data_IF_775824445620
#
_entry.id   IF_775824445620
#
_cell.length_a   1.000
_cell.length_b   1.000
_cell.length_c   1.000
_cell.angle_alpha   90.00
_cell.angle_beta   90.00
_cell.angle_gamma   90.00
#
_symmetry.space_group_name_H-M   'P 1'
#
loop_
_entity.id
_entity.type
_entity.pdbx_description
1 polymer ?
#
# COMPACT_ATOMS: atom_id res chain seq x y z
N UNK A 1 39.21 25.70 -49.11
CA UNK A 1 37.80 25.19 -48.64
C UNK A 1 38.02 23.75 -49.03
N UNK A 2 37.66 22.82 -48.12
CA UNK A 2 37.53 21.78 -48.21
C UNK A 2 37.19 20.75 -47.24
N UNK A 3 36.37 20.88 -46.26
CA UNK A 3 35.72 20.04 -45.18
C UNK A 3 35.87 18.43 -45.48
N UNK A 4 36.50 17.84 -44.90
CA UNK A 4 35.79 16.29 -44.59
C UNK A 4 35.59 15.71 -43.25
N UNK A 5 34.68 15.83 -42.45
CA UNK A 5 33.94 14.91 -42.03
C UNK A 5 34.97 13.75 -40.71
N UNK A 6 34.91 14.73 -39.41
CA UNK A 6 34.91 14.08 -37.95
C UNK A 6 33.89 13.22 -37.91
N UNK A 7 33.89 11.72 -38.16
CA UNK A 7 32.74 10.74 -38.18
C UNK A 7 32.83 10.34 -36.50
N UNK A 8 31.92 11.59 -35.79
CA UNK A 8 31.85 11.28 -34.36
C UNK A 8 30.93 9.92 -33.98
N UNK A 9 31.42 8.58 -33.70
CA UNK A 9 30.80 7.86 -33.22
C UNK A 9 30.33 8.25 -32.12
N UNK A 10 28.84 9.02 -31.82
CA UNK A 10 28.47 9.05 -30.58
C UNK A 10 27.52 7.41 -29.98
N UNK A 11 28.25 6.32 -29.52
CA UNK A 11 27.77 5.18 -29.19
C UNK A 11 26.90 6.12 -27.84
N UNK A 12 25.26 5.77 -28.08
CA UNK A 12 24.39 6.18 -27.03
C UNK A 12 24.60 4.77 -26.27
N UNK A 13 25.32 5.41 -24.83
CA UNK A 13 24.87 4.51 -23.83
C UNK A 13 23.45 4.99 -23.24
N UNK A 14 22.56 3.87 -23.90
CA UNK A 14 21.28 3.68 -23.67
C UNK A 14 21.25 2.68 -22.44
N UNK A 15 21.35 3.42 -21.02
CA UNK A 15 20.79 2.34 -20.38
C UNK A 15 19.84 1.59 -19.94
N UNK A 16 19.99 -0.20 -19.97
CA UNK A 16 19.28 -0.39 -20.16
C UNK A 16 17.81 -0.47 -19.78
N UNK A 17 16.51 -0.78 -20.78
CA UNK A 17 15.36 0.19 -20.40
C UNK A 17 14.41 -0.25 -18.68
N UNK A 18 15.11 -1.27 -18.25
CA UNK A 18 14.52 -2.54 -16.91
C UNK A 18 14.95 -0.96 -15.99
N UNK A 19 15.88 -0.33 -15.89
CA UNK A 19 16.70 0.75 -14.78
C UNK A 19 14.81 1.63 -14.89
N UNK A 20 14.20 2.03 -15.46
CA UNK A 20 12.85 2.50 -15.52
C UNK A 20 11.76 2.48 -14.53
N UNK A 21 11.93 0.84 -14.12
CA UNK A 21 11.06 0.43 -13.34
C UNK A 21 11.50 0.00 -11.87
N UNK A 22 10.76 0.70 -10.87
CA UNK A 22 11.26 0.78 -9.47
C UNK A 22 10.05 0.92 -8.75
N UNK A 23 9.72 -0.24 -7.87
CA UNK A 23 9.15 -0.70 -6.94
C UNK A 23 9.33 0.68 -5.62
N UNK A 24 8.12 0.66 -4.93
CA UNK A 24 8.82 1.28 -4.20
C UNK A 24 8.95 0.28 -2.44
N UNK A 25 9.91 0.16 -1.68
CA UNK A 25 10.46 -0.70 -1.14
C UNK A 25 9.76 -1.11 0.40
N UNK A 26 9.28 -2.04 0.89
CA UNK A 26 8.93 -2.84 1.76
C UNK A 26 10.10 -2.62 3.00
N UNK A 27 8.87 -1.99 4.26
CA UNK A 27 9.66 -2.05 5.47
C UNK A 27 9.23 -2.37 6.35
N UNK A 28 9.98 -2.63 7.52
CA UNK A 28 9.37 -3.07 8.62
C UNK A 28 9.96 -2.27 9.78
N UNK A 29 9.17 -2.26 10.57
CA UNK A 29 9.76 -1.20 12.05
C UNK A 29 10.02 -2.06 12.95
N UNK A 30 10.73 -1.99 14.02
CA UNK A 30 10.83 -2.86 15.27
C UNK A 30 9.98 -3.42 15.87
N UNK A 31 8.73 -2.56 15.57
CA UNK A 31 7.26 -2.63 16.25
C UNK A 31 6.30 -3.31 15.68
N UNK A 32 6.94 -4.11 14.84
CA UNK A 32 6.53 -5.00 13.85
C UNK A 32 5.46 -4.53 12.93
N UNK A 33 5.39 -2.79 13.00
CA UNK A 33 4.74 -2.34 11.93
C UNK A 33 5.32 -2.20 10.30
N UNK A 34 4.76 -1.54 9.51
CA UNK A 34 5.32 -2.56 7.77
C UNK A 34 4.14 -1.66 7.11
N UNK A 35 5.08 -0.90 5.96
CA UNK A 35 4.31 -0.12 5.08
C UNK A 35 3.37 -1.23 3.77
N UNK A 36 3.41 -2.29 3.51
CA UNK A 36 3.22 -3.26 3.18
C UNK A 36 1.36 -2.37 2.29
N UNK A 37 0.50 -2.31 2.61
CA UNK A 37 -0.58 -1.27 2.23
C UNK A 37 -0.18 -0.30 1.24
N UNK A 38 0.77 0.47 1.37
CA UNK A 38 1.23 1.28 0.78
C UNK A 38 1.88 1.18 -0.49
N UNK A 39 3.19 0.64 -0.24
CA UNK A 39 3.38 -0.61 -1.19
C UNK A 39 2.68 -1.00 -2.05
N UNK A 40 1.45 -1.78 -1.80
CA UNK A 40 0.71 -2.65 -2.46
C UNK A 40 0.12 -1.61 -3.29
N UNK A 41 -1.00 -0.48 -2.76
CA UNK A 41 -1.36 0.81 -3.31
C UNK A 41 -0.33 0.95 -4.85
N UNK A 42 0.60 1.65 -4.15
CA UNK A 42 1.41 2.55 -5.24
C UNK A 42 2.15 1.64 -6.26
N UNK A 43 2.50 0.12 -5.39
CA UNK A 43 2.69 -1.13 -6.97
C UNK A 43 1.60 -1.22 -7.94
N UNK A 44 0.69 -1.47 -7.15
CA UNK A 44 -0.74 -1.23 -8.13
C UNK A 44 -0.59 -0.35 -9.15
N UNK A 45 -0.69 1.27 -8.89
CA UNK A 45 -0.63 2.30 -9.79
C UNK A 45 0.19 1.88 -10.45
N UNK A 46 1.79 1.82 -10.24
CA UNK A 46 2.82 1.72 -11.04
C UNK A 46 2.69 0.76 -12.18
N UNK A 47 2.27 -1.04 -11.92
CA UNK A 47 2.13 -2.04 -12.68
C UNK A 47 1.02 -1.76 -13.81
N UNK A 48 0.18 -0.85 -13.15
CA UNK A 48 -0.40 -0.63 -14.07
C UNK A 48 -0.55 0.29 -15.17
N UNK A 49 -0.21 1.36 -14.97
CA UNK A 49 1.07 2.17 -16.21
C UNK A 49 1.42 1.72 -17.05
N UNK A 50 2.55 0.62 -16.01
CA UNK A 50 3.48 -0.22 -16.71
C UNK A 50 3.26 -1.30 -18.06
N UNK A 51 1.60 -1.63 -17.90
CA UNK A 51 0.95 -2.91 -18.51
C UNK A 51 1.38 -3.91 -17.73
N UNK A 52 1.99 -4.63 -17.03
CA UNK A 52 2.71 -5.99 -16.01
C UNK A 52 1.39 -6.02 -15.18
N UNK A 53 0.57 -4.98 -14.63
CA UNK A 53 -0.47 -5.53 -13.79
C UNK A 53 -0.94 -7.01 -14.07
N UNK A 54 -1.18 -7.20 -15.32
CA UNK A 54 -1.79 -8.43 -16.24
C UNK A 54 -1.22 -9.57 -15.78
N UNK A 55 -0.13 -9.41 -15.27
CA UNK A 55 0.88 -10.69 -14.63
C UNK A 55 0.57 -10.94 -13.28
N UNK A 56 0.12 -10.06 -12.58
CA UNK A 56 -0.12 -10.70 -11.25
C UNK A 56 -1.58 -11.20 -10.96
N UNK A 57 -2.29 -10.64 -11.15
CA UNK A 57 -3.70 -10.19 -11.33
C UNK A 57 -4.50 -9.34 -12.09
N UNK A 58 -6.62 -9.58 -11.75
CA UNK A 58 -7.47 -8.68 -12.40
C UNK A 58 -8.16 -9.21 -13.49
N UNK A 59 -8.86 -9.24 -14.26
CA UNK A 59 -9.92 -9.89 -14.76
C UNK A 59 -8.98 -9.61 -16.46
N UNK A 60 -7.53 -9.29 -16.88
CA UNK A 60 -6.66 -9.70 -17.56
C UNK A 60 -5.89 -10.53 -17.34
N UNK A 61 -5.73 -11.42 -15.72
CA UNK A 61 -4.37 -12.17 -15.58
C UNK A 61 -5.21 -13.99 -16.13
N UNK A 62 -4.14 -14.05 -17.24
CA UNK A 62 -4.22 -14.96 -18.32
C UNK A 62 -3.12 -16.13 -18.37
N UNK A 63 -2.90 -16.87 -16.89
CA UNK A 63 -1.75 -17.74 -17.43
C UNK A 63 -1.48 -18.54 -18.50
N UNK A 64 0.07 -18.42 -18.68
CA UNK A 64 -0.25 -19.64 -19.94
C UNK A 64 0.05 -21.03 -19.27
N UNK A 65 -0.79 -22.09 -20.29
CA UNK A 65 -0.75 -23.68 -19.63
C UNK A 65 0.16 -24.26 -19.90
N UNK A 66 1.51 -24.07 -19.44
CA UNK A 66 2.84 -25.00 -20.07
C UNK A 66 2.73 -26.08 -19.43
N UNK A 67 2.84 -27.60 -19.72
CA UNK A 67 2.30 -28.69 -20.02
C UNK A 67 4.02 -28.93 -18.87
N UNK A 68 3.73 -29.72 -17.51
CA UNK A 68 4.77 -29.72 -16.82
C UNK A 68 5.56 -31.00 -17.30
N UNK A 69 6.74 -30.68 -17.27
CA UNK A 69 8.14 -31.54 -18.24
C UNK A 69 7.80 -33.02 -17.53
N UNK A 70 7.36 -34.02 -18.29
CA UNK A 70 7.71 -35.65 -18.45
C UNK A 70 9.05 -35.44 -18.82
N UNK A 71 10.51 -36.44 -18.35
CA UNK A 71 11.35 -36.13 -18.90
C UNK A 71 11.47 -37.88 -19.78
N UNK A 72 12.09 -37.88 -20.55
CA UNK A 72 12.11 -39.38 -21.39
C UNK A 72 13.15 -40.39 -20.31
N UNK A 73 12.57 -41.39 -20.19
CA UNK A 73 13.01 -42.27 -19.51
C UNK A 73 13.52 -43.52 -20.53
N UNK A 74 14.80 -44.29 -20.05
CA UNK A 74 15.05 -45.59 -20.54
C UNK A 74 14.56 -47.06 -19.31
N UNK A 75 14.12 -47.50 -19.99
CA UNK A 75 13.21 -48.81 -19.26
C UNK A 75 14.30 -50.04 -19.73
N UNK A 76 14.36 -51.14 -19.10
CA UNK A 76 14.72 -52.63 -19.41
C UNK A 76 13.80 -52.88 -19.52
N UNK A 77 13.38 -53.68 -20.79
CA UNK A 77 11.85 -54.55 -21.09
C UNK A 77 12.79 -55.38 -21.81
N UNK A 78 11.78 -56.78 -21.78
CA UNK A 78 12.10 -58.13 -22.57
C UNK A 78 11.39 -57.56 -23.99
N UNK A 79 12.03 -58.09 -24.89
CA UNK A 79 11.79 -58.30 -26.33
C UNK A 79 10.81 -59.16 -26.24
N UNK A 80 10.28 -59.43 -27.63
CA UNK A 80 9.40 -60.92 -27.99
C UNK A 80 10.22 -61.91 -28.33
N UNK A 81 11.56 -61.83 -28.34
CA UNK A 81 12.39 -63.24 -28.01
C UNK A 81 13.13 -63.24 -27.26
N UNK A 82 12.87 -62.15 -25.59
CA UNK A 82 13.59 -62.61 -24.54
C UNK A 82 14.38 -61.94 -23.93
N UNK A 83 15.24 -61.42 -24.90
CA UNK A 83 16.39 -60.15 -24.89
C UNK A 83 15.77 -59.42 -24.24
N UNK A 84 17.06 -58.49 -23.03
CA UNK A 84 16.88 -57.54 -22.23
C UNK A 84 16.91 -56.73 -23.36
N UNK A 85 16.37 -55.70 -23.75
CA UNK A 85 16.69 -54.25 -24.76
C UNK A 85 16.07 -53.32 -23.95
N UNK A 86 16.41 -51.85 -23.97
CA UNK A 86 16.57 -50.64 -23.33
C UNK A 86 15.24 -49.77 -24.50
N UNK A 87 14.16 -49.64 -23.70
CA UNK A 87 12.98 -49.15 -24.07
C UNK A 87 13.25 -47.78 -24.13
N UNK A 88 13.00 -47.05 -24.52
CA UNK A 88 12.90 -45.29 -24.52
C UNK A 88 11.77 -44.69 -24.83
N UNK A 89 11.26 -44.40 -23.66
CA UNK A 89 9.38 -43.62 -22.98
C UNK A 89 10.06 -42.40 -23.27
N UNK A 90 9.64 -41.76 -24.66
CA UNK A 90 9.79 -40.60 -25.05
C UNK A 90 9.07 -39.68 -24.27
N UNK A 91 9.88 -38.13 -23.64
CA UNK A 91 8.67 -37.19 -22.64
C UNK A 91 7.59 -36.43 -23.54
N UNK A 92 7.69 -35.58 -22.77
CA UNK A 92 6.87 -34.13 -23.64
C UNK A 92 7.72 -33.37 -23.50
N UNK A 93 9.39 -33.26 -23.42
CA UNK A 93 9.95 -32.60 -23.56
C UNK A 93 10.11 -31.30 -25.28
N UNK A 94 9.43 -31.93 -26.17
CA UNK A 94 8.99 -31.09 -27.66
C UNK A 94 7.96 -30.19 -27.19
N UNK A 95 6.48 -30.46 -26.67
CA UNK A 95 5.60 -29.94 -26.90
C UNK A 95 5.67 -28.48 -25.42
N UNK A 96 6.15 -29.08 -24.51
CA UNK A 96 7.11 -27.71 -23.47
C UNK A 96 7.59 -26.96 -24.03
N UNK A 97 8.64 -27.33 -25.25
CA UNK A 97 9.52 -26.26 -25.65
C UNK A 97 8.87 -25.32 -26.58
N UNK A 98 7.96 -26.08 -26.97
CA UNK A 98 6.65 -25.40 -28.01
C UNK A 98 5.66 -24.33 -27.22
N UNK A 99 5.74 -24.76 -26.21
CA UNK A 99 4.49 -24.10 -25.40
C UNK A 99 5.33 -23.05 -24.78
N UNK A 100 6.56 -22.90 -24.49
CA UNK A 100 7.58 -21.85 -23.90
C UNK A 100 7.58 -20.87 -24.80
N UNK A 101 8.03 -21.39 -25.88
CA UNK A 101 8.24 -20.32 -26.84
C UNK A 101 7.18 -19.87 -27.46
N UNK A 102 5.83 -20.25 -27.51
CA UNK A 102 4.29 -19.52 -28.02
C UNK A 102 4.14 -18.62 -26.87
N UNK A 103 4.40 -18.99 -25.53
CA UNK A 103 4.13 -17.92 -24.34
C UNK A 103 5.35 -17.09 -24.08
N UNK A 104 6.59 -17.27 -24.61
CA UNK A 104 7.89 -16.57 -24.10
C UNK A 104 8.04 -15.02 -23.95
N UNK A 105 7.15 -14.14 -24.52
CA UNK A 105 6.81 -12.78 -23.73
C UNK A 105 6.19 -12.84 -22.67
N UNK A 106 5.05 -14.09 -22.16
CA UNK A 106 4.81 -13.56 -21.27
C UNK A 106 5.58 -14.16 -20.24
N UNK A 107 6.40 -15.01 -20.38
CA UNK A 107 7.37 -15.78 -19.40
C UNK A 107 8.12 -14.77 -19.10
N UNK A 108 8.82 -14.12 -19.78
CA UNK A 108 9.83 -12.87 -20.01
C UNK A 108 9.64 -11.94 -19.11
N UNK A 109 8.08 -11.01 -19.37
CA UNK A 109 7.68 -10.47 -18.77
C UNK A 109 7.07 -10.96 -16.81
N UNK A 110 6.92 -12.25 -16.69
CA UNK A 110 6.83 -12.52 -15.50
C UNK A 110 7.84 -12.72 -14.58
N UNK A 111 9.03 -12.89 -15.22
CA UNK A 111 10.09 -13.42 -14.51
C UNK A 111 10.99 -11.61 -14.30
N UNK A 112 10.52 -10.42 -15.36
CA UNK A 112 10.72 -9.09 -15.36
C UNK A 112 9.90 -9.22 -13.84
N UNK A 113 8.36 -9.17 -14.15
CA UNK A 113 8.30 -8.76 -12.58
C UNK A 113 8.72 -9.51 -11.44
N UNK A 114 8.57 -10.65 -11.52
CA UNK A 114 9.14 -11.58 -10.50
C UNK A 114 10.09 -10.86 -9.67
N UNK A 115 11.45 -10.42 -10.45
CA UNK A 115 12.48 -9.48 -10.11
C UNK A 115 11.88 -8.65 -9.27
N UNK A 116 11.54 -7.81 -9.86
CA UNK A 116 11.43 -6.25 -9.32
C UNK A 116 10.21 -6.42 -7.81
N UNK A 117 9.23 -7.13 -7.97
CA UNK A 117 8.84 -7.91 -6.78
C UNK A 117 9.87 -8.06 -5.52
N UNK A 118 11.03 -9.00 -5.62
CA UNK A 118 12.00 -9.62 -4.99
C UNK A 118 12.81 -8.23 -4.48
N UNK A 119 13.00 -7.80 -5.53
CA UNK A 119 14.19 -5.97 -5.18
C UNK A 119 13.61 -5.16 -4.31
N UNK A 120 12.27 -5.24 -4.46
CA UNK A 120 11.89 -4.53 -3.04
C UNK A 120 11.16 -5.17 -2.06
N UNK A 121 11.21 -6.21 -1.81
CA UNK A 121 11.44 -7.09 -0.58
C UNK A 121 12.60 -6.31 0.38
N UNK A 122 13.01 -6.44 1.76
CA UNK A 122 13.97 -6.57 2.50
C UNK A 122 14.53 -7.47 2.44
N UNK A 123 15.98 -7.65 2.75
CA UNK A 123 17.04 -9.23 2.58
C UNK A 123 16.49 -10.33 3.50
N UNK A 124 16.05 -9.73 4.97
CA UNK A 124 15.61 -10.68 6.00
C UNK A 124 14.28 -11.20 5.74
N UNK A 125 13.51 -10.64 4.99
CA UNK A 125 12.23 -11.22 4.53
C UNK A 125 12.35 -12.02 3.14
N UNK A 126 13.55 -12.15 2.13
CA UNK A 126 13.86 -13.11 1.28
C UNK A 126 13.28 -14.22 1.04
N UNK A 127 13.23 -14.90 2.13
CA UNK A 127 12.28 -16.72 2.55
C UNK A 127 11.14 -16.40 1.99
N UNK A 128 10.54 -15.55 1.64
CA UNK A 128 9.37 -15.29 1.49
C UNK A 128 8.94 -15.67 0.32
N UNK A 129 9.82 -15.23 -0.54
CA UNK A 129 10.00 -15.23 -1.89
C UNK A 129 11.02 -16.62 -2.49
N UNK A 130 11.43 -17.57 -1.65
CA UNK A 130 12.20 -18.60 -2.28
C UNK A 130 11.56 -19.68 -2.85
N UNK A 131 10.48 -19.93 -2.77
CA UNK A 131 9.58 -21.25 -3.50
C UNK A 131 8.73 -20.73 -4.50
N UNK A 132 8.96 -18.85 -4.97
CA UNK A 132 7.73 -18.65 -5.80
C UNK A 132 8.67 -18.90 -7.62
N UNK A 133 7.83 -19.59 -8.00
CA UNK A 133 7.95 -19.29 -9.40
C UNK A 133 7.70 -18.57 -10.23
N UNK A 134 6.44 -17.50 -9.83
CA UNK A 134 6.03 -16.75 -10.51
C UNK A 134 5.45 -14.86 -9.90
N UNK A 135 5.25 -14.42 -10.23
CA UNK A 135 5.31 -13.09 -10.12
C UNK A 135 3.99 -13.09 -9.30
N UNK A 136 2.85 -13.99 -9.80
CA UNK A 136 1.24 -13.92 -9.17
C UNK A 136 1.88 -14.36 -7.67
N UNK A 137 2.08 -15.63 -7.70
CA UNK A 137 2.83 -16.40 -6.56
C UNK A 137 3.60 -15.55 -5.59
N UNK A 138 4.59 -15.02 -6.06
CA UNK A 138 5.30 -14.37 -5.57
C UNK A 138 4.14 -12.78 -4.51
N UNK A 139 3.52 -11.92 -5.25
CA UNK A 139 2.61 -11.45 -4.89
C UNK A 139 1.85 -11.61 -3.67
N UNK A 140 1.08 -12.91 -4.18
CA UNK A 140 0.00 -13.26 -3.27
C UNK A 140 0.96 -13.92 -1.79
N UNK A 141 2.30 -14.25 -1.44
CA UNK A 141 3.16 -14.57 -0.65
C UNK A 141 2.68 -13.52 0.19
N UNK A 142 3.18 -12.47 -0.34
CA UNK A 142 3.47 -11.30 0.38
C UNK A 142 2.75 -11.06 0.97
N UNK A 143 1.15 -11.06 -0.01
CA UNK A 143 -0.02 -10.67 1.09
C UNK A 143 -0.31 -11.91 2.35
N UNK A 144 -0.07 -13.20 2.25
CA UNK A 144 -0.38 -13.50 3.20
C UNK A 144 0.53 -13.49 4.54
N UNK A 145 2.36 -12.88 4.17
CA UNK A 145 2.76 -12.22 5.39
C UNK A 145 2.47 -11.00 5.82
N UNK A 146 2.03 -10.24 4.85
CA UNK A 146 2.00 -8.42 5.90
C UNK A 146 0.76 -8.30 5.76
N UNK A 147 -0.22 -8.63 4.98
CA UNK A 147 -1.97 -8.06 5.38
C UNK A 147 -2.41 -8.16 6.79
N UNK A 148 -2.39 -9.86 7.34
CA UNK A 148 -2.76 -9.92 8.89
C UNK A 148 -2.50 -9.21 9.67
N UNK A 149 -1.09 -8.60 9.79
CA UNK A 149 -0.51 -7.87 10.46
C UNK A 149 -0.94 -6.52 10.91
N UNK A 150 -1.30 -6.08 9.30
CA UNK A 150 -1.75 -4.64 9.21
C UNK A 150 -3.21 -5.10 9.49
N UNK A 151 -4.26 -5.78 8.80
CA UNK A 151 -4.74 -5.49 9.80
C UNK A 151 -5.30 -5.52 10.85
N UNK A 152 -4.62 -6.40 11.70
CA UNK A 152 -4.56 -6.37 13.06
C UNK A 152 -4.46 -5.52 13.79
N UNK A 153 -3.43 -4.80 13.64
CA UNK A 153 -2.57 -3.40 14.24
C UNK A 153 -3.81 -2.05 14.06
N UNK A 154 -4.51 -2.45 12.16
CA UNK A 154 -5.93 -1.61 11.69
C UNK A 154 -6.82 -1.75 13.41
N UNK A 155 -7.07 -2.83 12.74
CA UNK A 155 -8.44 -3.26 14.25
C UNK A 155 -7.85 -3.01 15.49
N UNK A 156 -6.64 -3.02 16.17
CA UNK A 156 -6.45 -1.90 17.33
C UNK A 156 -6.52 -0.75 17.56
N UNK A 157 -5.81 -0.01 16.51
CA UNK A 157 -6.12 1.37 16.30
C UNK A 157 -7.62 1.34 16.17
N UNK A 158 -8.54 1.16 15.45
CA UNK A 158 -9.98 1.34 15.39
C UNK A 158 -10.72 1.09 16.60
N UNK A 159 -10.14 0.44 17.74
CA UNK A 159 -10.54 -0.03 18.95
C UNK A 159 -10.36 1.24 19.29
N UNK A 160 -9.24 1.59 19.91
CA UNK A 160 -8.56 2.76 20.62
C UNK A 160 -9.41 3.56 20.47
N UNK A 161 -9.50 4.13 19.24
CA UNK A 161 -10.16 5.67 18.31
C UNK A 161 -11.91 5.36 18.93
N UNK A 162 -12.50 4.29 18.71
CA UNK A 162 -13.71 4.06 19.39
C UNK A 162 -13.96 4.03 20.77
N UNK A 163 -12.95 3.52 21.66
CA UNK A 163 -13.11 3.90 23.22
C UNK A 163 -12.62 5.26 23.86
N UNK A 164 -11.43 5.66 23.28
CA UNK A 164 -10.61 6.50 23.76
C UNK A 164 -11.36 7.95 24.04
N UNK A 165 -12.13 8.27 25.20
CA UNK A 165 -12.94 9.13 25.28
C UNK A 165 -12.25 10.35 26.23
N UNK A 166 -11.74 11.69 25.80
CA UNK A 166 -11.57 12.78 26.57
C UNK A 166 -12.38 12.74 27.97
N UNK A 167 -11.11 12.80 29.24
CA UNK A 167 -11.91 12.17 30.66
C UNK A 167 -12.36 13.58 30.73
N UNK A 168 -13.03 13.50 31.81
CA UNK A 168 -13.57 15.04 32.47
C UNK A 168 -12.59 15.11 33.36
N UNK A 169 -12.34 17.00 33.04
CA UNK A 169 -10.72 17.61 33.52
C UNK A 169 -9.52 17.40 32.61
N UNK A 170 -9.57 16.63 31.92
CA UNK A 170 -8.27 16.47 30.87
C UNK A 170 -8.59 17.47 29.91
N UNK A 171 -7.33 18.18 29.37
CA UNK A 171 -7.32 18.92 28.32
C UNK A 171 -8.16 18.33 27.12
N UNK A 172 -8.79 18.74 26.65
CA UNK A 172 -9.63 18.30 24.78
C UNK A 172 -8.47 18.31 23.85
N UNK A 173 -7.30 19.25 23.56
CA UNK A 173 -6.18 19.35 22.83
C UNK A 173 -5.30 18.28 22.68
N UNK A 174 -4.58 17.81 23.89
CA UNK A 174 -3.78 17.09 24.24
C UNK A 174 -4.58 15.70 23.78
N UNK A 175 -5.96 15.35 23.97
CA UNK A 175 -7.14 14.27 23.37
C UNK A 175 -7.48 14.22 22.15
N UNK A 176 -7.33 15.45 21.54
CA UNK A 176 -7.34 15.80 20.14
C UNK A 176 -6.14 15.17 19.59
N UNK A 177 -5.04 15.77 19.70
CA UNK A 177 -3.99 15.40 19.11
C UNK A 177 -3.74 13.53 19.24
N UNK A 178 -3.74 13.21 20.57
CA UNK A 178 -3.60 11.77 20.40
C UNK A 178 -4.62 11.07 19.47
N UNK A 179 -6.01 11.08 19.28
CA UNK A 179 -6.96 10.81 18.45
C UNK A 179 -6.84 11.46 17.52
N UNK A 180 -5.72 12.09 16.64
CA UNK A 180 -5.57 12.39 15.34
C UNK A 180 -3.99 11.62 14.79
N UNK A 181 -3.37 11.46 15.82
CA UNK A 181 -2.10 10.37 15.45
C UNK A 181 -2.60 9.34 15.70
N UNK A 182 -3.62 8.42 16.18
CA UNK A 182 -4.36 7.23 16.18
C UNK A 182 -4.91 7.00 14.87
N UNK A 183 -5.56 7.94 14.15
CA UNK A 183 -6.22 7.91 13.17
C UNK A 183 -5.49 8.02 12.34
N UNK A 184 -4.45 8.82 12.00
CA UNK A 184 -2.94 9.05 11.00
C UNK A 184 -2.61 7.30 11.11
N UNK A 185 -2.23 6.78 11.98
CA UNK A 185 -1.81 5.78 12.10
C UNK A 185 -2.84 4.45 11.28
N UNK A 186 -4.44 4.87 11.93
CA UNK A 186 -5.29 3.79 11.53
C UNK A 186 -5.31 3.95 9.63
N UNK A 187 -5.68 5.05 9.00
CA UNK A 187 -5.31 5.41 7.90
C UNK A 187 -3.75 4.75 7.29
N UNK A 188 -2.65 4.71 7.95
CA UNK A 188 -1.33 4.31 7.18
C UNK A 188 -1.40 2.91 7.45
N UNK A 189 -2.15 1.97 8.40
CA UNK A 189 -2.87 0.69 8.31
C UNK A 189 -3.66 -0.22 7.61
N UNK A 190 -4.50 0.73 7.22
CA UNK A 190 -6.10 0.49 6.88
C UNK A 190 -7.08 1.33 6.67
N UNK A 191 -6.57 2.52 5.42
CA UNK A 191 -7.63 3.63 5.70
C UNK A 191 -9.42 2.71 5.12
N UNK A 192 -9.56 1.64 5.00
CA UNK A 192 -10.98 1.39 4.78
C UNK A 192 -12.20 1.24 6.33
N UNK A 193 -11.36 1.13 7.18
CA UNK A 193 -12.16 0.66 8.38
C UNK A 193 -12.67 1.81 9.22
N UNK A 194 -12.21 2.87 8.89
CA UNK A 194 -12.89 3.83 9.29
C UNK A 194 -12.69 5.49 8.24
N UNK A 195 -13.82 5.63 8.14
CA UNK A 195 -14.26 6.75 7.01
C UNK A 195 -13.44 8.00 7.67
N UNK A 196 -13.60 9.19 7.06
CA UNK A 196 -13.16 10.73 8.13
C UNK A 196 -14.38 11.23 8.43
N UNK A 197 -15.61 10.97 8.20
CA UNK A 197 -17.51 11.18 8.44
C UNK A 197 -17.02 10.44 9.85
N UNK A 198 -16.90 9.29 9.49
CA UNK A 198 -17.31 8.24 10.91
C UNK A 198 -16.43 8.54 12.52
N UNK A 199 -14.96 8.88 12.02
CA UNK A 199 -14.31 9.42 12.63
C UNK A 199 -14.17 10.97 12.94
N UNK A 200 -15.04 11.91 12.12
CA UNK A 200 -15.78 13.14 12.92
C UNK A 200 -16.86 12.82 13.83
N UNK A 201 -17.90 11.82 13.63
CA UNK A 201 -18.53 11.25 14.60
C UNK A 201 -18.17 11.05 15.18
N UNK A 202 -16.77 10.30 15.63
CA UNK A 202 -16.89 9.42 16.93
C UNK A 202 -15.79 10.69 17.69
N UNK A 203 -15.06 11.74 17.34
CA UNK A 203 -14.58 13.04 17.81
C UNK A 203 -15.70 13.85 18.84
N UNK A 204 -16.77 13.90 17.75
CA UNK A 204 -18.08 14.89 18.86
C UNK A 204 -18.72 13.79 19.82
N UNK A 205 -18.79 12.64 19.47
CA UNK A 205 -19.12 11.73 20.84
C UNK A 205 -18.12 11.66 21.84
N UNK A 206 -17.19 11.28 21.43
CA UNK A 206 -15.47 11.29 22.45
C UNK A 206 -15.09 12.67 23.21
N UNK A 207 -15.95 13.79 22.88
CA UNK A 207 -15.50 15.11 23.42
C UNK A 207 -16.14 15.10 24.97
N UNK A 208 -14.81 16.10 25.64
CA UNK A 208 -15.03 16.06 27.18
C UNK A 208 -16.43 16.30 27.39
N UNK A 209 -16.83 15.92 28.40
CA UNK A 209 -18.37 16.09 28.87
C UNK A 209 -18.11 17.37 29.59
N UNK A 210 -17.34 18.02 30.41
CA UNK A 210 -17.10 19.61 30.65
C UNK A 210 -18.03 20.18 30.38
N UNK A 211 -18.51 21.28 31.33
CA UNK A 211 -19.54 22.53 30.83
C UNK A 211 -18.75 23.58 30.03
N UNK A 212 -17.32 23.75 30.56
CA UNK A 212 -16.57 24.63 29.70
C UNK A 212 -16.63 24.19 27.74
N UNK A 213 -16.78 22.82 27.55
CA UNK A 213 -17.01 22.70 26.45
C UNK A 213 -18.10 22.13 25.78
N UNK A 214 -19.45 22.80 26.69
CA UNK A 214 -20.82 22.38 26.30
C UNK A 214 -21.27 22.97 25.22
N UNK A 215 -21.30 24.17 24.86
CA UNK A 215 -21.70 25.13 23.75
C UNK A 215 -20.92 24.62 22.79
N UNK A 216 -19.66 24.39 22.53
CA UNK A 216 -19.01 23.94 21.55
C UNK A 216 -19.63 22.64 20.98
N UNK A 217 -20.02 21.75 21.79
CA UNK A 217 -19.82 19.89 21.75
C UNK A 217 -21.49 20.51 21.05
N UNK A 218 -22.10 21.09 21.55
CA UNK A 218 -23.84 21.18 21.49
C UNK A 218 -23.90 21.53 19.62
N UNK A 219 -23.35 22.70 19.87
CA UNK A 219 -22.92 22.95 18.11
C UNK A 219 -22.91 22.12 17.26
N UNK A 220 -21.50 21.45 17.32
CA UNK A 220 -20.36 20.10 16.35
C UNK A 220 -21.89 19.09 16.11
N UNK A 221 -22.83 18.85 17.40
CA UNK A 221 -23.70 17.90 17.42
C UNK A 221 -24.74 18.19 16.45
N UNK A 222 -24.82 19.77 16.71
CA UNK A 222 -26.34 20.26 15.56
C UNK A 222 -25.52 20.53 14.52
N UNK A 223 -24.31 20.68 13.92
CA UNK A 223 -24.02 20.05 12.65
C UNK A 223 -23.78 18.84 12.27
N UNK A 224 -23.85 18.23 13.16
CA UNK A 224 -23.75 16.21 12.72
C UNK A 224 -25.14 16.19 12.47
N UNK A 225 -25.99 16.23 12.87
CA UNK A 225 -27.86 16.36 12.43
C UNK A 225 -28.16 16.82 11.20
N UNK A 226 -27.43 17.88 11.20
CA UNK A 226 -27.69 18.46 9.66
C UNK A 226 -26.91 18.23 8.56
N UNK A 227 -25.72 17.25 9.24
CA UNK A 227 -25.41 16.47 7.87
C UNK A 227 -25.54 15.26 7.41
N UNK A 228 -26.46 14.46 8.54
CA UNK A 228 -27.47 13.48 8.14
C UNK A 228 -28.70 13.53 7.47
N UNK A 229 -29.36 14.74 8.17
CA UNK A 229 -30.63 15.42 7.21
C UNK A 229 -30.24 15.98 5.69
N UNK A 230 -29.27 16.63 5.38
CA UNK A 230 -28.83 16.87 4.36
C UNK A 230 -28.47 15.75 3.22
N UNK A 231 -27.47 14.77 3.87
CA UNK A 231 -26.50 13.62 2.87
C UNK A 231 -25.51 13.96 3.39
N UNK A 232 -25.21 15.27 2.91
CA UNK A 232 -23.72 16.36 3.42
C UNK A 232 -22.51 15.62 4.51
N UNK A 233 -21.81 14.53 4.51
CA UNK A 233 -20.97 14.14 5.31
C UNK A 233 -19.96 15.49 6.02
N UNK A 234 -20.30 15.31 7.71
CA UNK A 234 -18.99 16.30 8.18
C UNK A 234 -18.04 15.84 8.10
N UNK A 235 -16.64 16.30 7.98
CA UNK A 235 -15.30 16.16 7.95
C UNK A 235 -15.02 16.00 9.19
N UNK A 236 -13.98 15.24 9.50
CA UNK A 236 -13.04 15.66 10.73
C UNK A 236 -12.38 16.87 10.66
N UNK A 237 -12.09 17.88 9.40
CA UNK A 237 -11.54 18.53 9.64
C UNK A 237 -12.20 19.91 10.14
N UNK A 238 -13.33 19.85 9.63
CA UNK A 238 -14.29 20.98 10.60
C UNK A 238 -14.51 20.85 11.83
N UNK A 239 -14.71 19.68 12.45
CA UNK A 239 -14.60 19.72 13.92
C UNK A 239 -13.27 19.26 14.22
N UNK A 240 -11.93 19.12 13.84
CA UNK A 240 -10.84 19.89 14.58
C UNK A 240 -10.28 21.22 14.32
N UNK A 241 -10.82 22.02 13.42
CA UNK A 241 -11.08 23.90 13.40
C UNK A 241 -11.60 24.29 14.03
N UNK A 242 -13.00 23.89 14.99
CA UNK A 242 -13.62 23.86 15.70
C UNK A 242 -13.13 24.24 16.76
N UNK A 243 -12.85 22.81 17.38
CA UNK A 243 -12.01 22.58 18.39
C UNK A 243 -11.34 23.13 18.69
N UNK A 244 -10.06 23.41 17.88
CA UNK A 244 -8.61 24.22 17.48
C UNK A 244 -9.05 25.61 18.04
N UNK A 245 -10.59 26.54 17.81
CA UNK A 245 -10.57 27.92 17.50
C UNK A 245 -10.91 28.27 18.89
N UNK A 246 -11.72 26.80 19.56
CA UNK A 246 -12.83 27.26 20.86
C UNK A 246 -11.17 26.98 21.81
N UNK A 247 -10.43 26.67 21.78
CA UNK A 247 -9.34 26.06 22.39
C UNK A 247 -8.27 27.28 22.55
N UNK A 248 -7.95 28.17 21.72
CA UNK A 248 -7.38 29.19 21.39
C UNK A 248 -8.65 30.31 22.31
N UNK A 249 -9.44 30.63 22.09
CA UNK A 249 -9.91 31.84 22.36
C UNK A 249 -10.63 31.62 23.78
N UNK A 250 -10.65 30.06 24.46
CA UNK A 250 -10.60 30.19 26.14
C UNK A 250 -9.28 30.37 26.38
N UNK A 251 -8.21 30.56 26.05
CA UNK A 251 -6.53 31.14 26.19
C UNK A 251 -5.84 29.62 26.95
N UNK A 252 -6.78 28.99 26.42
CA UNK A 252 -6.17 27.58 27.26
C UNK A 252 -4.87 26.55 26.54
N UNK A 253 -4.41 27.66 25.43
CA UNK A 253 -2.81 27.38 24.46
C UNK A 253 -2.51 28.99 24.28
N UNK A 254 -1.46 29.64 25.19
CA UNK A 254 -0.62 30.42 25.04
C UNK A 254 -0.13 30.78 24.37
N UNK A 255 0.93 29.71 23.66
CA UNK A 255 1.73 30.02 22.26
C UNK A 255 0.87 29.92 20.98
N UNK A 256 -0.19 29.77 20.90
CA UNK A 256 -1.01 29.43 19.79
C UNK A 256 -1.69 31.09 19.26
N UNK A 257 -1.71 31.94 20.84
CA UNK A 257 -2.73 32.41 20.62
C UNK A 257 -2.11 33.87 20.30
N UNK A 258 -0.56 33.86 20.98
CA UNK A 258 0.75 34.72 20.75
C UNK A 258 0.59 34.49 19.26
N UNK A 259 0.81 33.40 17.96
CA UNK A 259 1.16 33.32 16.89
C UNK A 259 -0.21 33.71 15.70
N UNK A 260 -1.75 33.57 16.64
CA UNK A 260 -2.77 34.24 15.87
C UNK A 260 -2.75 35.66 15.92
N UNK A 261 -2.46 36.33 16.90
CA UNK A 261 -1.78 37.67 17.10
C UNK A 261 -0.67 38.33 16.25
N UNK A 262 0.25 37.75 16.26
CA UNK A 262 1.14 37.95 15.44
C UNK A 262 0.54 37.98 14.16
N UNK A 263 -0.39 36.93 13.22
CA UNK A 263 -0.63 37.38 12.06
C UNK A 263 -1.59 38.22 11.77
N UNK A 264 -2.73 38.13 12.73
CA UNK A 264 -3.46 39.50 12.57
C UNK A 264 -2.42 41.11 12.91
N UNK A 265 -1.85 40.86 13.80
CA UNK A 265 -0.88 42.17 13.39
C UNK A 265 -0.10 42.48 12.20
N UNK A 266 0.28 41.56 11.86
CA UNK A 266 0.92 41.36 10.06
C UNK A 266 0.21 41.51 9.35
N UNK A 267 -0.68 41.46 9.27
CA UNK A 267 -2.29 42.15 7.91
C UNK A 267 -2.65 43.19 8.10
N UNK A 268 -2.70 43.90 9.22
CA UNK A 268 -3.20 44.87 9.37
C UNK A 268 -2.30 46.01 9.43
N UNK A 269 -0.46 46.17 9.40
CA UNK A 269 -0.18 46.67 8.51
C UNK A 269 0.55 46.97 7.34
N UNK A 270 -0.25 45.74 6.38
CA UNK A 270 -0.11 45.53 4.99
C UNK A 270 -1.10 46.67 4.43
N UNK A 271 -2.24 47.16 4.60
CA UNK A 271 -3.43 47.77 4.37
C UNK A 271 -3.11 49.40 4.28
#
# INVERSE_FOLDING_TARGET
MSTSNNSNNSRSNREPDWKRFTLTSIKENADRSNNFLEFKHKASIKLKAWKLWKYIGGDEYKPPVIPELVPSQRIQGRDNSGNIVDVTLQGNNAEVAIAERLHAEWLENDRLLLSLINEAVPYQKSYVLQKCHTSHDAWNALCREYEPNNSLIAMNFNQQISTFSCQPGADPAEWLQVMLELYGKLCAADSTLMSDSEFAKILITHMSKDEKWRYTRDYLRTQLQLAQQTGVPLTSSTVVSVLRSEHIDRGLAPEIKAMHTLIQSASISSG
#
